data_IF_145649723815
#
_entry.id   IF_145649723815
#
_cell.length_a   1.000
_cell.length_b   1.000
_cell.length_c   1.000
_cell.angle_alpha   90.00
_cell.angle_beta   90.00
_cell.angle_gamma   90.00
#
_symmetry.space_group_name_H-M   'P 1'
#
loop_
_entity.id
_entity.type
_entity.pdbx_description
1 polymer ?
#
# COMPACT_ATOMS: atom_id res chain seq x y z
N UNK A 1 0.82 -18.07 -21.03
CA UNK A 1 1.99 -17.63 -20.84
C UNK A 1 2.87 -17.21 -19.75
N UNK A 2 4.47 -17.53 -19.92
CA UNK A 2 4.87 -17.66 -18.92
C UNK A 2 5.47 -16.49 -18.58
N UNK A 3 4.58 -15.95 -17.47
CA UNK A 3 5.44 -14.68 -16.73
C UNK A 3 5.31 -15.09 -14.70
N UNK A 4 6.53 -15.48 -14.30
CA UNK A 4 6.93 -16.01 -13.66
C UNK A 4 6.80 -15.51 -12.12
N UNK A 5 6.64 -14.58 -12.07
CA UNK A 5 5.94 -13.82 -10.94
C UNK A 5 5.56 -12.13 -11.35
N UNK A 6 4.15 -11.52 -11.12
CA UNK A 6 3.91 -10.61 -11.61
C UNK A 6 3.04 -9.57 -10.45
N UNK A 7 2.81 -8.42 -10.44
CA UNK A 7 2.02 -8.02 -9.38
C UNK A 7 0.67 -7.24 -10.10
N UNK A 8 0.05 -7.09 -9.48
CA UNK A 8 -1.16 -6.39 -10.29
C UNK A 8 -2.05 -5.81 -8.74
N UNK A 9 -3.04 -4.22 -9.44
CA UNK A 9 -3.79 -4.11 -7.77
C UNK A 9 -5.04 -3.80 -9.39
N UNK A 10 -6.06 -4.67 -8.48
CA UNK A 10 -7.79 -4.19 -8.64
C UNK A 10 -8.81 -3.88 -7.66
N UNK A 11 -9.33 -2.97 -8.57
CA UNK A 11 -10.47 -2.50 -7.51
C UNK A 11 -11.59 -3.01 -7.80
N UNK A 12 -12.36 -3.46 -6.61
CA UNK A 12 -13.46 -4.22 -7.08
C UNK A 12 -15.01 -3.32 -6.60
N UNK A 13 -15.66 -2.67 -7.07
CA UNK A 13 -16.95 -1.99 -6.26
C UNK A 13 -18.00 -2.31 -7.47
N UNK A 14 -19.09 -1.76 -6.33
CA UNK A 14 -20.45 -2.41 -6.94
C UNK A 14 -21.17 -0.76 -7.56
N UNK A 15 -20.35 0.04 -7.76
CA UNK A 15 -20.38 1.46 -8.74
C UNK A 15 -21.59 1.89 -7.81
N UNK A 16 -21.86 1.45 -6.82
CA UNK A 16 -23.04 2.66 -6.17
C UNK A 16 -22.41 3.50 -4.95
N UNK A 17 -23.11 4.63 -5.21
CA UNK A 17 -22.14 5.68 -4.30
C UNK A 17 -22.45 5.56 -2.74
N UNK A 18 -20.84 5.57 -2.18
CA UNK A 18 -21.24 5.22 -0.68
C UNK A 18 -20.92 3.48 -0.44
N UNK A 19 -20.91 2.58 -1.10
CA UNK A 19 -20.82 1.37 -1.53
C UNK A 19 -19.08 1.35 -0.79
N UNK A 20 -18.79 0.34 0.35
CA UNK A 20 -17.27 -0.34 0.16
C UNK A 20 -16.78 -0.20 -1.31
N UNK A 21 -15.36 0.09 -1.13
CA UNK A 21 -14.46 -0.52 -2.42
C UNK A 21 -13.21 -1.42 -1.88
N UNK A 22 -13.24 -2.34 -2.34
CA UNK A 22 -12.10 -3.31 -2.05
C UNK A 22 -11.11 -2.82 -3.18
N UNK A 23 -9.67 -3.03 -2.66
CA UNK A 23 -8.73 -2.57 -3.56
C UNK A 23 -8.04 -3.94 -2.94
N UNK A 24 -7.51 -4.98 -3.92
CA UNK A 24 -6.29 -6.18 -3.58
C UNK A 24 -5.36 -5.82 -4.34
N UNK A 25 -4.13 -5.59 -3.79
CA UNK A 25 -2.51 -6.05 -4.01
C UNK A 25 -2.44 -7.21 -3.98
N UNK A 26 -1.91 -7.73 -5.41
CA UNK A 26 -1.98 -9.04 -5.50
C UNK A 26 -0.48 -9.72 -5.98
N UNK A 27 0.13 -10.55 -5.93
CA UNK A 27 1.60 -10.96 -6.22
C UNK A 27 0.83 -12.46 -7.08
N UNK A 28 1.21 -12.26 -8.50
CA UNK A 28 0.41 -13.58 -9.20
C UNK A 28 1.68 -14.28 -9.43
N UNK A 29 1.54 -15.59 -8.93
CA UNK A 29 2.83 -16.49 -9.03
C UNK A 29 2.31 -17.47 -10.32
N UNK A 30 2.38 -17.47 -11.35
CA UNK A 30 1.59 -17.85 -12.39
C UNK A 30 2.67 -19.96 -12.91
N UNK A 31 3.78 -19.60 -12.08
CA UNK A 31 4.42 -21.52 -11.85
C UNK A 31 3.53 -22.37 -11.29
N UNK A 32 3.36 -21.54 -10.14
CA UNK A 32 2.77 -22.48 -8.80
C UNK A 32 0.92 -22.01 -8.75
N UNK A 33 0.90 -21.47 -9.65
CA UNK A 33 -0.84 -20.89 -9.52
C UNK A 33 -1.30 -20.46 -8.16
N UNK A 34 -0.97 -19.81 -7.74
CA UNK A 34 -0.89 -19.03 -6.27
C UNK A 34 -0.83 -17.37 -6.29
N UNK A 35 -1.51 -17.10 -5.51
CA UNK A 35 -1.98 -15.68 -5.29
C UNK A 35 -1.96 -15.49 -3.87
N UNK A 36 -0.94 -13.75 -3.62
CA UNK A 36 -0.75 -13.90 -2.40
C UNK A 36 -0.71 -12.51 -1.99
N UNK A 37 -0.98 -11.35 -0.92
CA UNK A 37 -1.53 -9.86 -1.17
C UNK A 37 -2.11 -9.64 -0.13
N UNK A 38 -2.75 -8.12 -0.17
CA UNK A 38 -3.73 -7.57 0.76
C UNK A 38 -4.76 -7.07 0.04
N UNK A 39 -5.89 -7.22 0.71
CA UNK A 39 -7.32 -6.65 0.84
C UNK A 39 -7.50 -5.67 0.99
N UNK A 40 -7.99 -4.52 0.74
CA UNK A 40 -8.16 -3.33 1.73
C UNK A 40 -9.44 -3.21 1.27
N UNK A 41 -10.45 -2.78 2.39
CA UNK A 41 -11.80 -2.29 2.26
C UNK A 41 -12.21 -1.33 2.78
N UNK A 42 -12.49 0.25 1.67
CA UNK A 42 -12.55 1.35 2.40
C UNK A 42 -14.15 1.75 2.36
N UNK A 43 -14.89 2.20 3.39
CA UNK A 43 -16.24 3.18 2.91
C UNK A 43 -16.13 4.19 3.74
N UNK A 44 -16.52 5.00 3.34
CA UNK A 44 -16.64 6.93 3.99
C UNK A 44 -17.87 7.19 4.47
N UNK A 45 -18.82 6.74 3.66
CA UNK A 45 -20.24 6.79 4.22
C UNK A 45 -20.06 6.24 5.60
N UNK A 46 -21.39 6.44 6.22
CA UNK A 46 -21.73 5.70 7.58
C UNK A 46 -22.32 4.43 7.25
N UNK A 47 -22.41 3.51 7.93
CA UNK A 47 -21.34 3.08 8.83
C UNK A 47 -19.67 3.15 8.38
N UNK A 48 -18.50 4.01 8.45
CA UNK A 48 -17.40 4.12 7.97
C UNK A 48 -16.77 3.08 8.40
N UNK A 49 -16.11 2.51 6.98
CA UNK A 49 -15.45 0.81 7.28
C UNK A 49 -13.86 1.18 6.59
N UNK A 50 -13.08 0.65 7.70
CA UNK A 50 -11.52 0.43 7.39
C UNK A 50 -11.22 -0.78 7.67
N UNK A 51 -11.41 -1.71 6.49
CA UNK A 51 -10.86 -3.09 7.07
C UNK A 51 -9.51 -3.71 6.14
N UNK A 52 -8.27 -4.31 6.61
CA UNK A 52 -7.53 -4.79 5.59
C UNK A 52 -7.61 -6.32 6.27
N UNK A 53 -7.23 -7.02 5.07
CA UNK A 53 -6.27 -8.97 5.55
C UNK A 53 -4.95 -8.88 4.81
N UNK A 54 -4.24 -9.76 5.20
CA UNK A 54 -3.26 -10.46 3.79
C UNK A 54 -4.21 -11.73 3.46
N UNK A 55 -4.34 -11.84 2.29
CA UNK A 55 -4.54 -13.05 1.69
C UNK A 55 -3.87 -13.76 0.70
N UNK A 56 -4.27 -14.71 0.53
CA UNK A 56 -3.54 -15.83 -0.09
C UNK A 56 -4.86 -16.97 -1.45
N UNK A 57 -4.84 -17.39 -1.69
CA UNK A 57 -4.73 -18.37 -2.50
C UNK A 57 -4.31 -18.67 -3.90
N UNK A 58 -5.40 -19.22 -5.02
CA UNK A 58 -5.10 -20.17 -6.25
C UNK A 58 -5.80 -19.29 -7.64
N UNK A 59 -4.86 -19.74 -8.46
CA UNK A 59 -6.02 -19.16 -9.34
C UNK A 59 -5.62 -20.36 -10.78
N UNK A 60 -7.08 -20.52 -11.39
CA UNK A 60 -7.24 -21.40 -12.27
C UNK A 60 -7.36 -20.61 -13.74
N UNK A 61 -7.01 -21.09 -14.75
CA UNK A 61 -7.35 -21.17 -16.12
C UNK A 61 -9.06 -21.89 -16.90
N UNK A 62 -9.94 -20.98 -17.17
CA UNK A 62 -10.99 -21.78 -17.59
C UNK A 62 -11.51 -21.65 -19.19
N UNK A 63 -11.34 -22.47 -19.99
CA UNK A 63 -11.58 -22.01 -21.14
C UNK A 63 -12.90 -22.95 -21.58
N UNK A 64 -13.99 -22.24 -22.37
CA UNK A 64 -14.98 -22.56 -22.26
C UNK A 64 -14.82 -23.38 -24.13
N UNK A 65 -14.02 -23.32 -25.13
CA UNK A 65 -13.96 -23.88 -26.18
C UNK A 65 -12.72 -23.35 -26.40
N UNK A 66 -11.98 -24.43 -27.82
CA UNK A 66 -10.97 -23.68 -28.38
C UNK A 66 -10.66 -22.21 -28.99
N UNK A 67 -11.92 -21.94 -29.47
CA UNK A 67 -12.15 -20.27 -30.16
C UNK A 67 -12.86 -19.27 -28.76
N UNK A 68 -12.70 -19.79 -27.61
CA UNK A 68 -13.68 -18.73 -26.85
C UNK A 68 -12.80 -18.02 -25.60
N UNK A 69 -12.68 -17.12 -25.25
CA UNK A 69 -12.42 -16.45 -24.48
C UNK A 69 -11.87 -17.19 -23.19
N UNK A 70 -10.41 -16.74 -22.79
CA UNK A 70 -10.06 -17.29 -21.20
C UNK A 70 -10.00 -16.29 -20.10
N UNK A 71 -11.17 -17.43 -19.29
CA UNK A 71 -11.54 -16.27 -18.15
C UNK A 71 -10.43 -17.45 -17.06
N UNK A 72 -10.12 -16.41 -16.16
CA UNK A 72 -9.66 -16.68 -14.49
C UNK A 72 -10.44 -17.04 -13.60
N UNK A 73 -10.30 -17.69 -12.71
CA UNK A 73 -11.14 -17.75 -11.38
C UNK A 73 -10.16 -18.04 -10.66
N UNK A 74 -10.23 -16.70 -9.57
CA UNK A 74 -9.58 -16.09 -8.75
C UNK A 74 -10.45 -16.88 -7.37
N UNK A 75 -9.50 -17.19 -6.39
CA UNK A 75 -10.20 -17.88 -5.36
C UNK A 75 -8.55 -17.60 -3.93
N UNK A 76 -9.70 -16.40 -3.22
CA UNK A 76 -8.41 -16.13 -1.93
C UNK A 76 -9.07 -15.82 -0.58
N UNK A 77 -8.65 -16.52 0.44
CA UNK A 77 -8.93 -16.61 1.67
C UNK A 77 -8.07 -15.07 2.13
N UNK A 78 -8.55 -14.84 3.04
CA UNK A 78 -7.65 -13.50 4.28
C UNK A 78 -8.18 -13.44 5.70
N UNK A 79 -7.00 -13.07 6.02
CA UNK A 79 -7.03 -13.05 7.96
C UNK A 79 -5.60 -11.65 7.81
N UNK A 80 -5.80 -11.28 9.41
CA UNK A 80 -5.29 -10.70 9.58
C UNK A 80 -3.67 -11.00 9.50
N UNK A 81 -3.16 -11.89 10.14
CA UNK A 81 -2.04 -12.46 10.39
C UNK A 81 -1.78 -13.53 8.86
N UNK A 82 -1.81 -13.63 7.97
CA UNK A 82 -1.57 -14.28 6.96
C UNK A 82 -2.01 -15.55 7.00
N UNK A 83 -1.70 -16.66 6.35
CA UNK A 83 -1.74 -18.05 6.11
C UNK A 83 -1.06 -18.87 6.86
N UNK A 84 -0.35 -18.56 8.24
CA UNK A 84 0.47 -19.31 8.75
C UNK A 84 -0.05 -19.42 10.43
N UNK A 85 -0.78 -18.31 10.25
CA UNK A 85 -1.75 -17.98 11.29
C UNK A 85 -2.57 -18.94 12.11
N UNK A 86 -3.02 -19.02 13.73
CA UNK A 86 -4.10 -19.81 13.77
C UNK A 86 -5.34 -18.91 13.84
N UNK A 87 -5.44 -17.40 13.65
CA UNK A 87 -6.44 -16.38 13.93
C UNK A 87 -7.44 -16.95 12.47
N UNK A 88 -8.70 -16.71 13.02
CA UNK A 88 -9.98 -16.97 11.89
C UNK A 88 -9.54 -15.97 10.49
N UNK A 89 -10.24 -16.84 9.52
CA UNK A 89 -10.29 -15.98 8.78
C UNK A 89 -11.60 -14.74 8.76
N UNK A 90 -11.51 -13.81 8.20
CA UNK A 90 -11.67 -12.97 7.98
C UNK A 90 -12.33 -12.20 6.35
N UNK A 91 -11.79 -12.88 5.48
CA UNK A 91 -11.87 -12.50 4.34
C UNK A 91 -12.17 -13.53 2.93
N UNK A 92 -12.78 -13.36 2.27
CA UNK A 92 -13.49 -14.29 1.63
C UNK A 92 -13.62 -14.10 0.10
N UNK A 93 -12.76 -14.55 -1.26
CA UNK A 93 -13.31 -13.80 -2.30
C UNK A 93 -13.17 -14.49 -3.49
N UNK A 94 -14.35 -14.56 -4.35
CA UNK A 94 -14.13 -15.69 -5.28
C UNK A 94 -14.55 -14.54 -6.81
N UNK A 95 -13.35 -14.42 -7.70
CA UNK A 95 -13.58 -13.86 -8.93
C UNK A 95 -13.71 -14.13 -10.02
N UNK A 96 -14.26 -13.71 -11.16
CA UNK A 96 -14.19 -14.51 -12.20
C UNK A 96 -12.75 -13.21 -13.43
N UNK A 97 -11.70 -13.72 -13.89
CA UNK A 97 -11.11 -12.03 -14.70
C UNK A 97 -11.22 -12.60 -15.97
N UNK A 98 -10.95 -11.31 -16.89
CA UNK A 98 -10.25 -12.04 -18.22
C UNK A 98 -9.01 -11.83 -17.83
N UNK A 99 -8.40 -12.60 -18.99
CA UNK A 99 -7.04 -13.50 -19.24
C UNK A 99 -5.75 -12.05 -18.68
N UNK A 100 -6.10 -10.99 -19.28
CA UNK A 100 -5.50 -9.95 -18.96
C UNK A 100 -5.47 -9.35 -17.82
N UNK A 101 -6.24 -10.60 -16.43
CA UNK A 101 -6.07 -10.07 -14.94
C UNK A 101 -6.81 -8.50 -14.77
N UNK A 102 -7.41 -7.60 -15.67
CA UNK A 102 -7.50 -6.59 -15.36
C UNK A 102 -9.21 -5.94 -15.42
N UNK A 103 -10.28 -6.85 -15.46
CA UNK A 103 -11.10 -6.87 -15.26
C UNK A 103 -12.28 -7.82 -15.13
N UNK A 104 -13.54 -8.17 -14.86
CA UNK A 104 -14.00 -8.77 -14.22
C UNK A 104 -15.38 -8.78 -13.86
N UNK A 105 -15.20 -9.65 -13.01
CA UNK A 105 -16.26 -9.48 -11.02
C UNK A 105 -15.98 -10.80 -10.25
N UNK A 106 -16.46 -9.80 -8.95
CA UNK A 106 -16.24 -10.98 -8.07
C UNK A 106 -17.14 -10.09 -7.03
N UNK A 107 -16.86 -11.68 -6.57
CA UNK A 107 -18.01 -11.84 -4.86
C UNK A 107 -17.19 -11.61 -4.08
N UNK A 108 -17.23 -11.13 -2.60
CA UNK A 108 -16.02 -10.85 -1.42
C UNK A 108 -17.20 -10.93 0.01
N UNK A 109 -16.75 -11.66 0.84
CA UNK A 109 -17.11 -11.43 2.05
C UNK A 109 -15.96 -11.44 2.85
N UNK A 110 -16.71 -10.09 4.05
CA UNK A 110 -15.79 -9.67 4.90
C UNK A 110 -16.29 -9.78 6.35
N UNK A 111 -15.01 -10.19 7.66
CA UNK A 111 -16.09 -10.17 8.89
C UNK A 111 -15.44 -8.61 9.55
N UNK A 112 -16.36 -7.68 10.20
CA UNK A 112 -16.43 -6.76 10.67
C UNK A 112 -17.58 -6.79 11.74
N UNK A 113 -17.28 -6.31 13.35
CA UNK A 113 -18.40 -5.97 13.65
C UNK A 113 -19.25 -7.23 14.34
N UNK A 114 -18.02 -8.32 14.11
CA UNK A 114 -19.01 -9.26 14.69
C UNK A 114 -20.23 -10.15 13.52
N UNK A 115 -20.53 -9.47 12.53
CA UNK A 115 -20.87 -9.96 11.27
C UNK A 115 -19.90 -9.85 10.45
N UNK A 116 -20.36 -11.34 8.75
CA UNK A 116 -20.03 -11.35 7.68
C UNK A 116 -21.15 -10.27 6.96
N UNK A 117 -20.20 -9.24 6.13
CA UNK A 117 -20.81 -9.02 5.04
C UNK A 117 -20.54 -8.97 4.13
N UNK A 118 -21.63 -9.27 3.12
CA UNK A 118 -21.15 -10.25 1.66
C UNK A 118 -21.65 -9.06 0.41
N UNK A 119 -20.85 -8.96 -0.47
CA UNK A 119 -20.85 -7.83 -1.28
C UNK A 119 -20.78 -9.09 -2.65
N UNK A 120 -21.61 -9.42 -3.07
CA UNK A 120 -21.90 -9.89 -5.07
C UNK A 120 -22.11 -9.27 -6.19
N UNK A 121 -21.75 -9.83 -7.43
CA UNK A 121 -21.39 -9.00 -8.50
C UNK A 121 -20.89 -7.64 -8.87
N UNK A 122 -19.51 -7.21 -7.89
CA UNK A 122 -19.02 -6.64 -8.13
C UNK A 122 -17.99 -6.42 -9.30
N UNK A 123 -17.61 -5.33 -9.90
CA UNK A 123 -16.86 -4.96 -11.00
C UNK A 123 -15.58 -4.76 -10.70
N UNK A 124 -14.75 -6.32 -11.14
CA UNK A 124 -13.13 -5.57 -10.96
C UNK A 124 -12.72 -4.78 -12.48
N UNK A 125 -11.78 -3.76 -11.96
CA UNK A 125 -11.68 -3.24 -12.52
C UNK A 125 -9.60 -2.80 -12.27
N UNK A 126 -8.83 -2.67 -13.14
CA UNK A 126 -7.44 -2.37 -12.78
C UNK A 126 -7.41 -0.88 -12.15
N UNK A 127 -6.46 -1.05 -11.01
CA UNK A 127 -6.24 0.45 -10.31
C UNK A 127 -5.34 1.31 -10.80
N UNK A 128 -5.88 2.28 -11.63
CA UNK A 128 -4.79 3.47 -11.68
C UNK A 128 -3.92 3.17 -11.00
N UNK A 129 -2.46 3.24 -11.64
CA UNK A 129 -1.17 3.48 -10.34
C UNK A 129 -1.26 4.96 -10.37
N UNK A 130 -2.30 5.01 -9.06
CA UNK A 130 -1.93 6.28 -8.06
C UNK A 130 -1.08 5.56 -7.16
N UNK A 131 0.59 6.32 -7.88
CA UNK A 131 1.75 6.78 -7.23
C UNK A 131 1.19 6.77 -5.38
N UNK A 132 1.75 5.57 -5.46
CA UNK A 132 1.76 5.50 -3.87
C UNK A 132 2.64 6.19 -3.20
N UNK A 133 2.33 7.21 -2.84
CA UNK A 133 3.39 7.99 -2.02
C UNK A 133 3.75 6.76 -0.89
N UNK A 134 4.62 6.46 -1.33
CA UNK A 134 5.69 5.35 -0.33
C UNK A 134 5.70 6.11 0.93
N UNK A 135 5.24 5.96 2.23
CA UNK A 135 5.43 6.46 3.72
C UNK A 135 6.44 5.68 3.49
N UNK A 136 7.54 6.50 3.32
CA UNK A 136 8.99 5.85 4.00
C UNK A 136 8.70 6.75 5.12
N UNK A 137 8.97 5.79 5.86
CA UNK A 137 9.21 6.26 7.69
C UNK A 137 10.16 7.69 7.61
N UNK A 138 9.59 8.66 7.93
CA UNK A 138 10.11 10.43 7.80
C UNK A 138 11.52 10.46 8.45
N UNK A 139 12.46 9.51 8.09
CA UNK A 139 13.67 10.22 8.60
C UNK A 139 13.48 11.36 7.99
N UNK A 140 14.25 12.04 8.94
CA UNK A 140 14.43 13.95 9.30
C UNK A 140 15.90 13.63 8.05
N UNK A 141 15.53 13.95 6.70
CA UNK A 141 16.47 14.15 5.82
C UNK A 141 17.05 15.89 6.40
N UNK A 142 18.82 15.82 7.03
CA UNK A 142 19.55 16.48 7.40
C UNK A 142 18.97 17.75 6.55
N UNK A 143 19.37 19.00 6.80
CA UNK A 143 19.04 20.46 5.42
C UNK A 143 20.10 20.27 4.36
N UNK A 144 21.04 19.96 4.59
CA UNK A 144 22.30 19.48 3.68
C UNK A 144 22.61 18.08 3.08
N UNK A 145 21.43 16.75 3.24
CA UNK A 145 21.12 15.63 2.58
C UNK A 145 21.54 15.83 0.82
N UNK A 146 20.53 16.97 0.22
CA UNK A 146 20.09 17.00 -0.86
C UNK A 146 21.61 17.15 -1.13
N UNK A 147 22.29 18.38 -0.83
CA UNK A 147 23.84 18.77 -1.35
C UNK A 147 24.95 18.00 -1.08
N UNK A 148 24.74 16.82 -0.33
CA UNK A 148 26.14 15.74 -0.61
C UNK A 148 25.16 14.54 -1.40
N UNK A 149 24.12 14.87 -1.34
CA UNK A 149 23.74 13.45 -2.97
C UNK A 149 23.77 14.37 -3.95
N UNK A 150 23.57 15.24 -4.08
CA UNK A 150 24.26 16.52 -5.52
C UNK A 150 25.64 16.37 -5.96
N UNK A 151 26.56 16.36 -4.42
CA UNK A 151 28.13 16.60 -4.78
C UNK A 151 28.52 15.37 -4.50
N UNK A 152 28.24 14.24 -4.46
CA UNK A 152 28.29 12.34 -4.79
C UNK A 152 28.26 12.42 -6.31
N UNK A 153 26.82 12.64 -6.40
CA UNK A 153 26.35 12.90 -8.05
C UNK A 153 27.54 13.47 -9.28
N UNK A 154 27.85 14.92 -8.97
CA UNK A 154 28.89 15.13 -9.45
C UNK A 154 29.97 14.65 -9.87
N UNK A 155 31.20 14.08 -8.54
CA UNK A 155 32.33 14.01 -8.72
C UNK A 155 33.28 15.09 -8.36
N UNK A 156 33.05 16.44 -8.45
CA UNK A 156 33.67 18.04 -7.99
C UNK A 156 34.13 17.77 -7.03
N UNK A 157 35.64 17.74 -6.32
CA UNK A 157 36.15 17.57 -5.00
C UNK A 157 36.11 19.20 -4.19
N UNK A 158 35.79 20.08 -4.87
CA UNK A 158 35.72 21.04 -5.32
C UNK A 158 34.13 21.64 -3.95
N UNK A 159 33.07 21.02 -4.34
CA UNK A 159 31.86 20.72 -4.06
C UNK A 159 31.94 19.61 -2.78
N UNK A 160 32.48 18.93 -3.02
CA UNK A 160 32.60 18.08 -1.74
C UNK A 160 32.99 18.77 -1.00
N UNK A 161 34.14 19.22 -0.95
CA UNK A 161 34.84 19.92 0.38
C UNK A 161 33.88 21.17 1.20
N UNK A 162 33.18 21.82 -0.37
CA UNK A 162 32.12 22.61 0.48
C UNK A 162 31.21 22.10 1.18
N UNK A 163 30.86 21.54 0.69
CA UNK A 163 29.48 20.53 1.48
C UNK A 163 29.92 19.91 2.97
N UNK A 164 31.16 19.24 2.95
CA UNK A 164 31.82 18.85 3.90
C UNK A 164 31.77 20.40 4.53
N UNK A 165 32.32 21.51 5.08
CA UNK A 165 32.41 22.63 5.64
C UNK A 165 31.32 23.03 6.05
N UNK A 166 30.02 22.93 5.47
CA UNK A 166 28.68 23.68 5.60
C UNK A 166 28.14 22.73 6.40
N UNK A 167 28.62 20.86 6.51
CA UNK A 167 28.17 20.25 7.47
C UNK A 167 28.70 20.03 9.04
N UNK A 168 29.81 20.44 9.09
CA UNK A 168 30.70 20.87 10.26
C UNK A 168 30.31 22.18 10.62
N UNK A 169 29.84 23.51 10.09
CA UNK A 169 29.59 24.41 10.57
C UNK A 169 28.11 24.07 11.37
N UNK A 170 27.28 23.31 10.79
CA UNK A 170 26.01 23.46 11.30
C UNK A 170 26.14 22.49 12.40
N UNK A 171 26.93 21.38 12.52
CA UNK A 171 27.79 20.68 13.60
C UNK A 171 27.75 21.22 14.87
N UNK A 172 28.64 22.22 14.46
CA UNK A 172 29.16 23.01 15.58
C UNK A 172 27.96 24.34 16.05
N UNK A 173 27.38 24.39 15.46
CA UNK A 173 25.94 25.65 15.71
C UNK A 173 24.98 24.77 16.68
N UNK A 174 24.72 23.63 16.57
CA UNK A 174 24.33 22.62 17.10
C UNK A 174 23.65 22.76 18.40
N UNK A 175 24.99 23.02 19.32
CA UNK A 175 24.74 23.21 20.73
C UNK A 175 23.69 24.98 21.04
N UNK A 176 24.16 25.85 20.25
CA UNK A 176 23.82 27.33 20.19
C UNK A 176 22.27 27.61 19.81
N UNK A 177 21.88 26.22 18.71
CA UNK A 177 20.40 26.21 18.68
C UNK A 177 19.77 25.52 19.57
N UNK A 178 20.53 24.60 20.33
CA UNK A 178 19.85 23.90 21.89
C UNK A 178 19.69 24.98 22.78
N UNK A 179 20.51 25.77 23.15
CA UNK A 179 20.06 26.59 23.90
C UNK A 179 19.38 27.77 23.33
N UNK A 180 18.92 28.44 22.03
CA UNK A 180 18.21 29.17 21.68
C UNK A 180 16.69 28.39 21.71
N UNK A 181 16.83 27.05 21.93
CA UNK A 181 15.29 26.30 21.98
C UNK A 181 14.90 26.20 23.11
N UNK A 182 15.43 25.98 24.60
CA UNK A 182 15.86 26.11 25.51
C UNK A 182 15.18 27.53 25.97
N UNK A 183 15.63 28.69 25.90
CA UNK A 183 15.20 29.97 25.98
C UNK A 183 13.59 30.42 25.33
N UNK A 184 13.00 30.04 23.90
CA UNK A 184 12.01 30.14 23.07
C UNK A 184 11.32 28.70 24.57
N UNK A 185 11.22 27.96 25.00
CA UNK A 185 10.42 26.95 25.27
C UNK A 185 10.50 28.01 27.07
N UNK A 186 11.33 28.29 27.64
CA UNK A 186 11.05 29.41 28.56
C UNK A 186 10.45 30.39 28.82
N UNK A 187 10.50 31.86 27.84
CA UNK A 187 9.16 32.06 27.23
C UNK A 187 8.22 32.04 26.98
N UNK A 188 7.93 30.88 26.04
CA UNK A 188 6.65 30.19 26.22
C UNK A 188 5.97 29.84 26.97
N UNK A 189 6.81 29.08 28.21
CA UNK A 189 6.32 28.67 29.58
C UNK A 189 5.89 30.17 30.50
N UNK A 190 6.95 31.59 30.22
CA UNK A 190 6.29 32.45 31.02
C UNK A 190 4.81 33.09 30.42
N UNK A 191 4.67 33.13 28.92
CA UNK A 191 3.47 33.76 28.36
C UNK A 191 2.27 32.80 28.61
N UNK A 192 2.48 31.57 28.58
CA UNK A 192 1.14 30.86 29.15
C UNK A 192 1.15 30.82 30.50
N UNK A 193 1.64 31.55 31.49
CA UNK A 193 1.66 31.39 32.76
C UNK A 193 0.85 32.45 33.04
N UNK A 194 0.62 33.35 32.53
CA UNK A 194 -0.06 34.98 32.12
C UNK A 194 -1.37 34.61 31.89
#
# INVERSE_FOLDING_TARGET
>A
MSIGLFHTRLNVSSSLLGAPVLTLDLLVDTANKKVSGVASIFQSTYPPLNFRARVWGEYSEAKLTADTENHIILTLDGSPSGPNSNIAQTFDLRGILGADWDSGFADYKYYDQDHWTTVRHAAVSQATAHNQRVEHPSHAHPLYAVAVQQAQASGDLAQLKAVVSQGEQQLASSGALRSALEQLQAEIARLEAR
#
